data_IF_403231075336
#
_entry.id   IF_403231075336
#
_cell.length_a   1.000
_cell.length_b   1.000
_cell.length_c   1.000
_cell.angle_alpha   90.00
_cell.angle_beta   90.00
_cell.angle_gamma   90.00
#
_symmetry.space_group_name_H-M   'P 1'
#
loop_
_entity.id
_entity.type
_entity.pdbx_description
1 polymer ?
#
# COMPACT_ATOMS: atom_id res chain seq x y z
N UNK A 1 -5.02 -5.82 13.14
CA UNK A 1 -5.96 -5.83 12.07
C UNK A 1 -5.37 -6.22 10.92
N UNK A 2 -6.40 -6.27 9.74
CA UNK A 2 -5.72 -6.67 8.61
C UNK A 2 -5.41 -5.71 7.86
N UNK A 3 -5.67 -4.26 8.34
CA UNK A 3 -5.43 -3.45 7.79
C UNK A 3 -3.77 -3.07 8.92
N UNK A 4 -3.48 -3.43 9.53
CA UNK A 4 -2.40 -2.91 10.01
C UNK A 4 -0.81 -3.78 9.47
N UNK A 5 -1.69 -4.65 9.45
CA UNK A 5 -0.95 -5.88 8.77
C UNK A 5 -0.24 -5.51 7.10
N UNK A 6 -1.52 -5.31 6.77
CA UNK A 6 -0.92 -4.23 5.42
C UNK A 6 -0.14 -3.15 5.28
N UNK A 7 -0.46 -2.33 6.39
CA UNK A 7 1.10 -1.05 6.38
C UNK A 7 2.29 -1.82 6.50
N UNK A 8 2.25 -2.72 8.20
CA UNK A 8 3.61 -3.21 8.20
C UNK A 8 4.31 -3.41 6.92
N UNK A 9 3.57 -4.68 5.73
CA UNK A 9 4.05 -5.34 4.88
C UNK A 9 4.23 -4.27 3.93
N UNK A 10 3.50 -3.43 3.43
CA UNK A 10 3.88 -1.75 2.73
C UNK A 10 5.19 -1.49 3.00
N UNK A 11 5.21 -1.11 4.24
CA UNK A 11 6.26 -0.30 4.95
C UNK A 11 7.82 -1.36 4.89
N UNK A 12 7.73 -2.58 4.71
CA UNK A 12 8.71 -3.39 4.32
C UNK A 12 9.21 -3.74 3.23
N UNK A 13 8.26 -3.11 2.31
CA UNK A 13 8.26 -3.15 0.79
C UNK A 13 7.87 -4.92 0.28
N UNK A 14 7.11 -5.66 1.03
CA UNK A 14 6.04 -6.64 0.88
C UNK A 14 5.01 -6.66 0.05
N UNK A 15 5.38 -5.71 -1.13
CA UNK A 15 3.93 -5.44 -1.78
C UNK A 15 2.91 -6.29 -2.00
N UNK A 16 3.26 -7.57 -2.29
CA UNK A 16 2.29 -8.41 -2.88
C UNK A 16 1.65 -8.50 -1.69
N UNK A 17 2.20 -8.86 -0.59
CA UNK A 17 1.39 -9.33 1.08
C UNK A 17 0.38 -8.20 1.09
N UNK A 18 1.29 -6.92 0.95
CA UNK A 18 0.42 -5.72 1.46
C UNK A 18 -0.91 -5.31 0.85
N UNK A 19 -1.10 -5.84 -0.61
CA UNK A 19 -1.79 -5.60 -1.59
C UNK A 19 -3.05 -6.86 -1.06
N UNK A 20 -2.44 -8.11 -0.76
CA UNK A 20 -3.49 -8.91 -0.59
C UNK A 20 -4.32 -8.23 1.00
N UNK A 21 -3.72 -7.97 1.97
CA UNK A 21 -3.88 -7.70 2.94
C UNK A 21 -5.21 -6.68 2.60
N UNK A 22 -4.98 -5.20 1.95
CA UNK A 22 -5.48 -4.40 1.77
C UNK A 22 -6.84 -5.01 0.52
N UNK A 23 -6.75 -5.53 0.12
CA UNK A 23 -7.67 -6.35 -0.91
C UNK A 23 -8.89 -7.36 0.26
N UNK A 24 -8.58 -8.05 1.31
CA UNK A 24 -9.31 -8.91 1.78
C UNK A 24 -10.34 -7.58 3.02
N UNK A 25 -8.94 -6.45 3.29
CA UNK A 25 -10.21 -4.70 3.55
C UNK A 25 -11.33 -4.36 3.08
N UNK A 26 -10.92 -4.18 1.47
CA UNK A 26 -11.94 -3.68 0.93
C UNK A 26 -12.82 -5.15 0.36
N UNK A 27 -12.74 -6.06 0.52
CA UNK A 27 -13.45 -7.27 1.08
C UNK A 27 -14.85 -6.94 1.22
N UNK A 28 -14.68 -6.63 2.91
CA UNK A 28 -14.91 -6.54 3.89
C UNK A 28 -16.02 -4.82 3.79
N UNK A 29 -15.18 -4.20 3.51
CA UNK A 29 -15.54 -2.54 3.02
C UNK A 29 -15.04 -2.42 2.13
N UNK A 30 -16.13 -2.19 0.55
CA UNK A 30 -15.63 -2.33 -0.63
C UNK A 30 -15.47 -0.34 -0.49
N UNK A 31 -15.76 0.34 -0.08
CA UNK A 31 -15.68 1.50 0.22
C UNK A 31 -14.58 2.65 0.83
N UNK A 32 -14.22 1.78 1.56
CA UNK A 32 -12.68 1.91 2.69
C UNK A 32 -11.93 2.97 0.98
N UNK A 33 -11.71 4.34 1.38
CA UNK A 33 -11.13 5.33 0.70
C UNK A 33 -9.42 5.07 1.07
N UNK A 34 -8.99 4.41 1.99
CA UNK A 34 -7.75 4.20 2.69
C UNK A 34 -7.31 2.98 2.32
N UNK A 35 -8.09 2.28 1.97
CA UNK A 35 -7.29 0.79 1.43
C UNK A 35 -7.12 1.06 0.41
N UNK A 36 -8.40 1.47 -0.87
CA UNK A 36 -8.56 1.82 -1.80
C UNK A 36 -7.10 2.76 -2.62
N UNK A 37 -6.39 3.83 -1.39
CA UNK A 37 -5.45 4.58 -1.85
C UNK A 37 -4.33 3.80 -1.45
N UNK A 38 -4.00 3.00 -0.73
CA UNK A 38 -2.76 2.19 -0.54
C UNK A 38 -2.79 0.90 -1.44
N UNK A 39 -3.95 0.50 -1.96
CA UNK A 39 -3.40 -0.56 -3.23
C UNK A 39 -2.61 0.12 -4.54
N UNK A 40 -3.47 1.56 -5.05
CA UNK A 40 -2.95 2.35 -5.45
C UNK A 40 -1.62 2.78 -5.82
N UNK A 41 -1.27 3.52 -4.80
CA UNK A 41 0.32 3.30 -4.48
C UNK A 41 1.56 2.01 -4.57
N UNK A 42 0.86 1.31 -3.80
CA UNK A 42 1.19 -0.45 -4.18
C UNK A 42 1.53 -0.28 -6.18
N UNK A 43 0.19 -0.75 -6.29
CA UNK A 43 0.51 -0.65 -8.10
C UNK A 43 1.35 0.30 -8.72
N UNK A 44 1.07 1.27 -7.87
CA UNK A 44 2.79 2.58 -8.67
C UNK A 44 3.59 1.91 -8.29
N UNK A 45 4.51 1.73 -7.01
CA UNK A 45 5.54 1.12 -6.63
C UNK A 45 5.88 0.12 -7.30
N UNK A 46 4.95 -0.88 -7.66
CA UNK A 46 5.31 -2.16 -8.17
C UNK A 46 5.65 -1.67 -9.50
N UNK A 47 5.09 -0.81 -10.53
CA UNK A 47 5.53 -0.63 -11.77
C UNK A 47 6.80 0.17 -12.22
N UNK A 48 6.68 1.31 -11.07
CA UNK A 48 7.98 2.69 -11.08
C UNK A 48 9.11 2.17 -10.50
N UNK A 49 9.36 1.51 -9.54
CA UNK A 49 9.81 0.72 -8.54
C UNK A 49 9.80 1.68 -7.33
N UNK A 50 10.57 0.91 -6.33
CA UNK A 50 10.61 1.60 -4.88
C UNK A 50 12.13 2.59 -4.84
N UNK A 51 11.72 3.99 -4.33
CA UNK A 51 12.74 5.05 -4.50
C UNK A 51 13.81 4.60 -3.50
N UNK A 52 15.01 5.14 -4.06
CA UNK A 52 16.20 4.62 -3.34
C UNK A 52 16.11 4.06 -1.94
N UNK A 53 15.35 5.33 -1.34
CA UNK A 53 15.54 6.31 -0.07
C UNK A 53 14.07 5.77 0.57
N UNK A 54 13.21 4.58 0.65
CA UNK A 54 12.08 4.58 0.91
C UNK A 54 12.19 4.29 2.53
N UNK A 55 11.06 5.21 3.65
CA UNK A 55 10.91 4.92 4.34
C UNK A 55 10.01 4.77 5.20
N UNK A 56 9.29 3.52 4.44
CA UNK A 56 7.60 3.05 4.65
C UNK A 56 6.90 4.53 4.57
N UNK A 57 7.28 5.89 4.38
CA UNK A 57 6.25 6.68 3.98
C UNK A 57 5.76 7.28 2.31
N UNK A 58 4.73 7.11 1.74
CA UNK A 58 4.82 7.40 0.51
C UNK A 58 4.71 9.06 0.51
N UNK A 59 5.41 10.10 0.07
CA UNK A 59 5.69 11.17 0.12
C UNK A 59 4.84 11.70 -1.70
N UNK A 60 4.16 12.22 -1.61
CA UNK A 60 4.11 12.99 -3.22
C UNK A 60 4.80 13.69 -3.54
N UNK A 61 5.85 13.46 -4.30
CA UNK A 61 6.76 14.95 -4.55
C UNK A 61 6.19 15.19 -6.24
N UNK A 62 5.12 16.09 -6.18
CA UNK A 62 4.60 17.02 -7.16
C UNK A 62 5.31 18.09 -6.82
N UNK A 63 6.03 18.19 -8.15
CA UNK A 63 6.56 19.72 -8.18
C UNK A 63 5.63 20.55 -9.07
#
# INVERSE_FOLDING_TARGET
SEFEKAIEYYRTQEFEKAKACFNQVLAVNPNDKTALLYVERINQLMVQGVPQNWDGVWRFTQK
#
